data_IF_759006869553
#
_entry.id   IF_759006869553
#
_cell.length_a   1.000
_cell.length_b   1.000
_cell.length_c   1.000
_cell.angle_alpha   90.00
_cell.angle_beta   90.00
_cell.angle_gamma   90.00
#
_symmetry.space_group_name_H-M   'P 1'
#
loop_
_entity.id
_entity.type
_entity.pdbx_description
1 polymer ?
#
# COMPACT_ATOMS: atom_id res chain seq x y z
N UNK A 1 -7.30 -2.77 28.20
CA UNK A 1 -6.47 -2.23 29.12
C UNK A 1 -7.38 -1.17 30.14
N UNK A 2 -7.69 -1.69 31.37
CA UNK A 2 -8.44 -0.66 32.06
C UNK A 2 -8.36 -0.58 33.50
N UNK A 3 -7.07 -0.93 33.90
CA UNK A 3 -6.40 -0.71 35.37
C UNK A 3 -5.07 0.38 35.44
N UNK A 4 -4.43 0.70 34.55
CA UNK A 4 -3.51 1.31 34.62
C UNK A 4 -2.24 0.68 34.62
N UNK A 5 -1.85 -0.62 34.91
CA UNK A 5 -1.05 -1.40 35.15
C UNK A 5 -0.12 -1.42 34.12
N UNK A 6 -0.57 -1.21 32.90
CA UNK A 6 -0.24 -1.63 31.68
C UNK A 6 -0.30 -0.54 30.68
N UNK A 7 0.48 0.54 29.64
CA UNK A 7 0.31 1.00 28.66
C UNK A 7 0.57 0.41 27.61
N UNK A 8 -0.48 0.74 26.16
CA UNK A 8 -0.23 0.54 25.01
C UNK A 8 0.31 2.00 24.52
N UNK A 9 1.44 1.02 23.44
CA UNK A 9 2.54 2.22 22.47
C UNK A 9 2.43 1.82 21.39
N UNK A 10 2.91 3.09 20.60
CA UNK A 10 2.94 2.85 19.63
C UNK A 10 4.28 3.39 18.99
N UNK A 11 5.12 1.81 18.27
CA UNK A 11 6.67 2.42 18.17
C UNK A 11 6.80 2.88 16.45
N UNK A 12 7.11 3.95 15.58
CA UNK A 12 7.27 4.26 14.47
C UNK A 12 8.32 3.06 13.98
N UNK A 13 8.56 3.07 12.98
CA UNK A 13 10.25 2.44 11.86
C UNK A 13 9.96 2.58 10.85
N UNK A 14 10.93 2.33 10.20
CA UNK A 14 10.96 2.74 8.75
C UNK A 14 11.29 1.59 7.92
N UNK A 15 11.23 0.35 8.32
CA UNK A 15 10.95 -0.98 8.00
C UNK A 15 9.94 -0.75 6.37
N UNK A 16 10.05 -1.70 5.43
CA UNK A 16 9.13 -1.73 4.52
C UNK A 16 7.59 -2.78 4.89
N UNK A 17 7.17 -2.02 4.76
CA UNK A 17 5.91 -2.94 5.00
C UNK A 17 5.57 -4.41 3.76
N UNK A 18 6.45 -4.11 3.05
CA UNK A 18 6.03 -5.28 2.23
C UNK A 18 4.70 -4.87 1.11
N UNK A 19 4.45 -6.19 0.38
CA UNK A 19 3.39 -5.89 -0.58
C UNK A 19 2.20 -6.83 -0.52
N UNK A 20 1.14 -6.39 -0.53
CA UNK A 20 -0.22 -7.56 -0.03
C UNK A 20 -1.12 -7.07 -1.29
N UNK A 21 -1.73 -7.48 -2.15
CA UNK A 21 -2.45 -7.28 -3.45
C UNK A 21 -2.93 -8.64 -4.48
N UNK A 22 -3.80 -8.29 -4.86
CA UNK A 22 -3.64 -9.34 -6.25
C UNK A 22 -3.35 -8.97 -6.91
N UNK A 23 -2.17 -10.56 -7.29
CA UNK A 23 -1.36 -10.28 -9.08
C UNK A 23 -2.18 -10.93 -10.21
N UNK A 24 -2.45 -10.20 -10.81
CA UNK A 24 -2.83 -10.22 -12.52
C UNK A 24 -1.58 -11.41 -13.32
N UNK A 25 -2.56 -11.97 -13.96
CA UNK A 25 -1.72 -13.34 -14.48
C UNK A 25 -1.46 -13.18 -16.08
N UNK A 26 -0.36 -12.06 -16.38
CA UNK A 26 -0.39 -11.75 -17.60
C UNK A 26 0.12 -12.20 -18.75
N UNK A 27 -0.32 -13.82 -18.41
CA UNK A 27 0.09 -14.59 -19.71
C UNK A 27 -1.74 -15.19 -20.00
N UNK A 28 -2.29 -14.69 -19.41
CA UNK A 28 -3.80 -15.15 -20.14
C UNK A 28 -4.01 -13.93 -20.99
N UNK A 29 -4.94 -13.69 -21.64
CA UNK A 29 -6.04 -12.96 -22.37
C UNK A 29 -6.65 -11.75 -21.91
N UNK A 30 -6.76 -12.03 -20.87
CA UNK A 30 -7.70 -11.06 -19.64
C UNK A 30 -7.00 -10.56 -19.31
N UNK A 31 -5.72 -10.30 -19.01
CA UNK A 31 -4.66 -9.35 -18.29
C UNK A 31 -3.43 -9.02 -19.21
N UNK A 32 -3.62 -9.36 -20.61
CA UNK A 32 -2.41 -9.08 -21.56
C UNK A 32 -2.26 -7.43 -21.35
N UNK A 33 -3.46 -7.03 -21.78
CA UNK A 33 -3.54 -5.58 -22.07
C UNK A 33 -3.40 -4.41 -20.50
N UNK A 34 -2.25 -3.92 -20.69
CA UNK A 34 -2.07 -2.69 -19.35
C UNK A 34 -3.04 -2.43 -19.06
N UNK A 35 -4.08 -1.36 -19.92
CA UNK A 35 -5.37 -0.93 -19.54
C UNK A 35 -6.23 -1.03 -19.05
N UNK A 36 -6.12 -2.76 -19.44
CA UNK A 36 -7.11 -3.79 -18.69
C UNK A 36 -6.99 -3.64 -17.41
N UNK A 37 -5.58 -3.98 -16.64
CA UNK A 37 -4.91 -4.02 -15.20
C UNK A 37 -5.19 -2.41 -15.05
N UNK A 38 -4.86 -1.56 -15.30
CA UNK A 38 -4.81 -0.02 -15.08
C UNK A 38 -6.72 -0.11 -14.31
N UNK A 39 -7.35 0.10 -15.35
CA UNK A 39 -8.67 -0.15 -14.97
C UNK A 39 -9.12 -0.94 -13.95
N UNK A 40 -8.64 -2.20 -13.54
CA UNK A 40 -9.02 -2.96 -12.48
C UNK A 40 -8.53 -2.56 -11.59
N UNK A 41 -7.26 -1.71 -11.25
CA UNK A 41 -6.36 -1.13 -10.06
C UNK A 41 -7.50 -0.16 -9.70
N UNK A 42 -8.28 0.98 -10.82
CA UNK A 42 -9.47 2.00 -10.10
C UNK A 42 -10.25 1.15 -9.57
N UNK A 43 -10.92 0.41 -10.57
CA UNK A 43 -12.05 -0.52 -9.86
C UNK A 43 -11.88 -0.99 -8.58
N UNK A 44 -11.02 -1.65 -7.68
CA UNK A 44 -10.84 -1.40 -6.82
C UNK A 44 -10.88 -0.65 -5.43
N UNK A 45 -12.49 -0.71 -4.93
CA UNK A 45 -12.76 0.26 -3.85
C UNK A 45 -12.10 -0.10 -2.34
N UNK A 46 -10.83 0.43 -2.24
CA UNK A 46 -9.59 0.17 -0.99
C UNK A 46 -10.57 0.42 0.37
N UNK A 47 -11.04 2.04 0.19
CA UNK A 47 -11.61 2.42 1.09
C UNK A 47 -12.92 2.12 1.91
N UNK A 48 -13.85 1.45 1.16
CA UNK A 48 -15.07 0.58 1.34
C UNK A 48 -14.31 -1.07 2.26
N UNK A 49 -13.49 -1.48 2.10
CA UNK A 49 -13.23 -3.05 1.77
C UNK A 49 -12.49 -2.33 3.26
N UNK A 50 -11.63 -1.18 3.64
CA UNK A 50 -10.75 -1.34 4.96
C UNK A 50 -11.69 -1.30 5.91
N UNK A 51 -12.79 0.22 5.79
CA UNK A 51 -13.24 0.38 6.61
C UNK A 51 -14.26 -1.11 7.06
N UNK A 52 -14.96 -1.61 6.09
CA UNK A 52 -15.76 -3.12 6.43
C UNK A 52 -15.80 -3.93 6.90
N UNK A 53 -14.11 -4.25 6.97
CA UNK A 53 -13.02 -5.25 7.40
C UNK A 53 -11.89 -4.98 8.41
N UNK A 54 -11.82 -3.91 8.47
CA UNK A 54 -10.47 -4.06 9.28
C UNK A 54 -11.05 -2.66 10.10
N UNK A 55 -12.08 -1.83 10.35
CA UNK A 55 -12.45 -0.65 11.00
C UNK A 55 -11.19 0.50 10.71
N UNK A 56 -11.14 0.69 9.73
CA UNK A 56 -10.06 1.89 8.83
C UNK A 56 -8.77 1.48 9.37
N UNK A 57 -8.29 0.59 9.99
CA UNK A 57 -6.99 1.12 10.53
C UNK A 57 -6.02 0.47 9.91
N UNK A 58 -6.43 -0.42 8.52
CA UNK A 58 -4.91 -0.91 7.38
C UNK A 58 -4.96 0.44 6.62
N UNK A 59 -3.88 1.22 6.42
CA UNK A 59 -3.08 2.18 5.64
C UNK A 59 -3.40 1.53 3.86
N UNK A 60 -3.22 1.89 3.14
CA UNK A 60 -3.06 1.86 1.30
C UNK A 60 -1.54 1.72 1.33
N UNK A 61 -1.40 0.44 0.73
CA UNK A 61 -0.05 0.09 0.15
C UNK A 61 0.34 0.81 -0.98
N UNK A 62 0.86 2.17 -1.14
CA UNK A 62 1.13 2.45 -2.37
C UNK A 62 2.44 2.64 -2.90
N UNK A 63 3.56 1.88 -2.59
CA UNK A 63 4.24 1.29 -3.26
C UNK A 63 5.20 0.39 -2.64
N UNK A 64 6.07 0.02 -3.65
CA UNK A 64 6.39 -1.34 -3.49
C UNK A 64 7.36 -1.56 -1.89
N UNK A 65 8.05 -0.09 -1.42
CA UNK A 65 8.84 -0.12 -0.89
C UNK A 65 8.57 1.08 0.55
N UNK A 66 7.11 0.88 0.54
CA UNK A 66 6.00 1.79 1.21
C UNK A 66 6.46 1.77 2.84
N UNK A 67 6.77 2.42 3.35
CA UNK A 67 6.90 2.71 4.54
C UNK A 67 8.58 2.89 5.02
N UNK A 68 9.17 3.22 4.20
CA UNK A 68 11.18 3.00 4.20
C UNK A 68 11.21 4.65 3.24
N UNK A 69 12.28 4.52 3.62
CA UNK A 69 13.25 5.86 2.77
C UNK A 69 13.09 5.49 0.96
N UNK A 70 12.85 4.29 0.82
CA UNK A 70 12.89 4.17 -0.79
C UNK A 70 11.30 4.17 -1.42
N UNK A 71 10.33 4.16 -0.42
CA UNK A 71 9.39 4.20 -1.08
C UNK A 71 9.06 5.43 -1.80
N UNK A 72 8.12 5.62 -2.48
CA UNK A 72 7.28 6.25 -3.58
C UNK A 72 6.33 7.39 -2.93
N UNK A 73 6.54 8.29 -2.69
CA UNK A 73 5.79 9.24 -2.14
C UNK A 73 4.82 9.85 -3.26
N UNK A 74 3.26 9.36 -3.28
CA UNK A 74 1.86 9.83 -4.02
C UNK A 74 1.91 10.98 -4.67
N UNK A 75 1.60 11.56 -5.76
CA UNK A 75 1.58 12.89 -6.24
C UNK A 75 2.90 13.82 -6.25
N UNK A 76 4.06 13.58 -5.69
CA UNK A 76 5.36 14.06 -5.62
C UNK A 76 6.32 13.74 -6.53
N UNK A 77 6.61 14.54 -7.59
CA UNK A 77 7.69 13.79 -8.56
C UNK A 77 8.82 13.74 -8.53
N UNK A 78 9.37 12.82 -8.67
CA UNK A 78 11.20 12.98 -8.44
C UNK A 78 12.25 13.41 -8.62
N UNK A 79 12.63 13.78 -7.64
CA UNK A 79 13.62 14.95 -7.19
C UNK A 79 15.15 14.67 -7.21
N UNK A 80 15.86 15.77 -7.56
CA UNK A 80 17.02 15.60 -7.34
C UNK A 80 18.25 14.08 -8.45
N UNK A 81 18.92 14.28 -9.17
CA UNK A 81 19.66 13.34 -9.06
C UNK A 81 19.90 11.88 -8.67
N UNK A 82 19.53 10.50 -9.33
CA UNK A 82 20.15 9.56 -8.89
C UNK A 82 20.94 9.14 -8.55
N UNK A 83 21.72 8.71 -7.20
CA UNK A 83 22.69 8.99 -6.92
C UNK A 83 23.12 7.54 -7.40
N UNK A 84 24.35 7.88 -7.96
CA UNK A 84 25.49 6.72 -8.75
C UNK A 84 25.60 5.53 -7.57
#
# INVERSE_FOLDING_TARGET
VRSGDIVLSEFPHERPTGMWGYVMNQRGAAFSDIRVRDAMIHAFNYEFINQTLSDGERKRIQSYFDNSVLGMTPGAPAEGKVRA
#
